data_IF_728550804458
#
_entry.id   IF_728550804458
#
_cell.length_a   1.000
_cell.length_b   1.000
_cell.length_c   1.000
_cell.angle_alpha   90.00
_cell.angle_beta   90.00
_cell.angle_gamma   90.00
#
_symmetry.space_group_name_H-M   'P 1'
#
loop_
_entity.id
_entity.type
_entity.pdbx_description
1 polymer ?
#
# COMPACT_ATOMS: atom_id res chain seq x y z
N UNK A 1 -3.34 6.62 -16.82
CA UNK A 1 -4.01 5.23 -16.27
C UNK A 1 -4.30 6.47 -14.78
N UNK A 2 -5.44 6.34 -14.15
CA UNK A 2 -6.53 6.56 -13.69
C UNK A 2 -5.85 6.06 -11.90
N UNK A 3 -5.53 7.11 -11.14
CA UNK A 3 -5.18 6.41 -9.56
C UNK A 3 -5.81 5.58 -9.03
N UNK A 4 -5.02 4.24 -8.85
CA UNK A 4 -6.49 2.97 -8.37
C UNK A 4 -5.91 2.92 -6.94
N UNK A 5 -7.02 3.54 -5.87
CA UNK A 5 -6.51 3.22 -4.40
C UNK A 5 -7.04 1.55 -3.62
N UNK A 6 -6.23 1.92 -3.23
CA UNK A 6 -6.74 0.75 -1.57
C UNK A 6 -7.84 1.37 -0.52
N UNK A 7 -8.69 0.22 0.34
CA UNK A 7 -9.36 0.61 1.06
C UNK A 7 -8.47 1.57 2.45
N UNK A 8 -7.27 1.60 2.16
CA UNK A 8 -6.35 2.05 3.11
C UNK A 8 -5.52 3.28 3.13
N UNK A 9 -5.74 3.44 1.25
CA UNK A 9 -4.97 4.80 0.33
C UNK A 9 -3.74 4.68 -0.08
N UNK A 10 -3.21 2.73 -0.14
CA UNK A 10 -2.44 2.76 -1.07
C UNK A 10 -2.35 2.51 -2.66
N UNK A 11 -1.56 2.57 -3.38
CA UNK A 11 -1.36 2.94 -4.82
C UNK A 11 -1.19 1.55 -5.51
N UNK A 12 -2.27 0.77 -5.74
CA UNK A 12 -2.28 -0.57 -6.28
C UNK A 12 -1.89 -0.27 -7.56
N UNK A 13 -2.09 0.85 -8.51
CA UNK A 13 -1.55 1.02 -9.51
C UNK A 13 0.07 0.86 -9.66
N UNK A 14 0.76 1.63 -8.73
CA UNK A 14 1.99 2.10 -8.37
C UNK A 14 2.92 0.75 -8.14
N UNK A 15 1.92 -0.32 -7.41
CA UNK A 15 2.06 -1.28 -6.75
C UNK A 15 3.05 -2.77 -7.11
N UNK A 16 4.12 -3.11 -7.49
CA UNK A 16 4.50 -3.85 -8.14
C UNK A 16 4.00 -5.46 -7.94
N UNK A 17 3.67 -5.83 -7.12
CA UNK A 17 2.37 -6.75 -6.21
C UNK A 17 0.71 -6.71 -7.17
N UNK A 18 0.66 -5.63 -7.91
CA UNK A 18 -0.88 -5.64 -8.59
C UNK A 18 -0.68 -6.25 -9.83
N UNK A 19 -1.84 -6.95 -9.97
CA UNK A 19 -1.96 -8.17 -10.55
C UNK A 19 -1.77 -7.79 -11.98
N UNK A 20 -2.01 -6.14 -12.65
CA UNK A 20 -1.66 -6.27 -14.01
C UNK A 20 -0.50 -5.58 -14.26
N UNK A 21 0.36 -4.98 -13.06
CA UNK A 21 2.19 -4.59 -12.87
C UNK A 21 3.02 -5.62 -13.06
N UNK A 22 2.13 -7.32 -12.41
CA UNK A 22 2.61 -8.39 -12.26
C UNK A 22 3.04 -9.24 -13.67
N UNK A 23 1.55 -8.84 -14.16
CA UNK A 23 1.40 -9.61 -15.45
C UNK A 23 2.24 -9.05 -16.78
N UNK A 24 2.05 -7.82 -16.34
CA UNK A 24 3.58 -6.94 -17.26
C UNK A 24 4.74 -6.79 -16.92
N UNK A 25 4.97 -7.21 -16.03
CA UNK A 25 6.66 -7.55 -15.99
C UNK A 25 6.55 -8.30 -14.53
N UNK A 26 6.86 -9.31 -14.83
CA UNK A 26 6.99 -10.97 -13.57
C UNK A 26 8.25 -10.73 -13.17
N UNK A 27 9.29 -9.92 -13.32
CA UNK A 27 10.63 -9.47 -13.00
C UNK A 27 10.27 -8.55 -11.52
N UNK A 28 9.43 -7.90 -12.13
CA UNK A 28 8.96 -6.84 -10.71
C UNK A 28 8.95 -7.49 -9.52
N UNK A 29 8.38 -9.29 -9.13
CA UNK A 29 8.15 -9.38 -8.36
C UNK A 29 8.95 -10.00 -7.49
N UNK A 30 9.92 -9.86 -7.96
CA UNK A 30 11.41 -10.16 -7.28
C UNK A 30 12.22 -8.68 -6.46
N UNK A 31 12.05 -8.05 -7.28
CA UNK A 31 12.65 -6.94 -6.59
C UNK A 31 11.95 -6.05 -5.97
N UNK A 32 10.17 -6.46 -5.93
CA UNK A 32 9.36 -6.31 -4.85
C UNK A 32 9.68 -6.71 -3.46
N UNK A 33 10.07 -8.05 -3.60
CA UNK A 33 10.47 -8.97 -2.64
C UNK A 33 11.79 -8.45 -1.85
N UNK A 34 12.40 -7.63 -2.79
CA UNK A 34 13.94 -6.92 -1.88
C UNK A 34 13.57 -6.30 -1.30
N UNK A 35 12.76 -5.04 -2.06
CA UNK A 35 12.55 -3.84 -1.58
C UNK A 35 11.57 -3.94 -0.49
N UNK A 36 10.73 -5.05 0.08
CA UNK A 36 10.31 -5.06 0.85
C UNK A 36 11.13 -5.72 2.25
N UNK A 37 11.51 -6.63 2.29
CA UNK A 37 12.82 -7.00 2.95
C UNK A 37 13.57 -5.38 3.50
N UNK A 38 14.19 -4.78 2.38
CA UNK A 38 14.97 -3.87 2.54
C UNK A 38 14.79 -2.76 3.43
N UNK A 39 13.22 -2.32 3.30
CA UNK A 39 12.59 -1.51 3.83
C UNK A 39 11.95 -1.61 4.92
N UNK A 40 10.81 -2.46 5.12
CA UNK A 40 9.76 -2.99 5.83
C UNK A 40 9.97 -4.26 6.69
N UNK A 41 11.27 -4.86 6.42
CA UNK A 41 12.01 -6.07 7.04
C UNK A 41 11.44 -7.34 7.14
N UNK A 42 9.82 -7.32 6.27
CA UNK A 42 9.15 -8.77 5.80
C UNK A 42 9.96 -9.09 4.60
N UNK A 43 9.78 -10.27 4.22
CA UNK A 43 9.88 -11.07 2.87
C UNK A 43 8.74 -11.56 2.24
N UNK A 44 8.31 -12.11 1.03
CA UNK A 44 7.36 -12.52 0.38
C UNK A 44 8.03 -12.88 -0.72
N UNK A 45 7.98 -14.64 -0.54
CA UNK A 45 8.86 -15.30 -2.13
C UNK A 45 7.77 -14.53 -3.09
N UNK A 46 8.97 -14.37 -4.35
CA UNK A 46 8.54 -13.91 -5.52
C UNK A 46 7.76 -14.57 -6.24
N UNK A 47 7.55 -15.74 -6.22
CA UNK A 47 6.59 -16.62 -6.62
C UNK A 47 4.72 -16.36 -5.94
N UNK A 48 5.07 -16.10 -4.58
CA UNK A 48 3.51 -15.52 -4.22
C UNK A 48 3.06 -14.07 -4.07
N UNK A 49 4.07 -12.82 -4.97
CA UNK A 49 3.95 -11.49 -5.04
C UNK A 49 2.97 -11.85 -5.94
N UNK A 50 1.79 -11.79 -5.88
CA UNK A 50 0.53 -11.11 -6.68
C UNK A 50 -0.85 -10.59 -5.99
N UNK A 51 -1.40 -10.00 -6.09
CA UNK A 51 -2.43 -8.85 -5.27
C UNK A 51 -3.69 -8.38 -6.47
N UNK A 52 -4.85 -8.79 -6.56
CA UNK A 52 -5.75 -8.42 -6.98
C UNK A 52 -6.13 -6.74 -6.95
N UNK A 53 -5.69 -6.16 -5.98
CA UNK A 53 -6.03 -5.14 -4.78
C UNK A 53 -7.18 -5.25 -3.86
N UNK A 54 -7.65 -4.66 -3.05
CA UNK A 54 -8.71 -4.88 -2.11
C UNK A 54 -9.63 -4.34 -2.53
N UNK A 55 -9.92 -3.82 -3.73
CA UNK A 55 -11.55 -3.57 -4.74
C UNK A 55 -11.78 -4.32 -5.32
N UNK A 56 -11.21 -5.35 -5.63
CA UNK A 56 -11.92 -6.53 -6.42
C UNK A 56 -12.77 -7.70 -5.82
N UNK A 57 -13.51 -7.90 -6.06
CA UNK A 57 -14.49 -9.24 -5.75
C UNK A 57 -13.83 -10.19 -6.02
N UNK A 58 -14.13 -11.10 -4.75
CA UNK A 58 -13.12 -12.42 -4.43
C UNK A 58 -11.47 -12.45 -4.84
N UNK A 59 -11.12 -11.33 -4.59
CA UNK A 59 -9.91 -10.96 -4.76
C UNK A 59 -8.80 -11.78 -4.22
N UNK A 60 -7.46 -12.11 -4.74
CA UNK A 60 -6.87 -12.89 -3.94
C UNK A 60 -5.81 -11.90 -3.33
N UNK A 61 -5.52 -12.17 -2.18
CA UNK A 61 -4.92 -10.50 -1.26
C UNK A 61 -3.89 -11.31 -0.31
N UNK A 62 -2.53 -9.99 -0.82
CA UNK A 62 -1.09 -10.75 0.05
C UNK A 62 -1.67 -10.29 1.66
N UNK A 63 -2.09 -9.09 1.92
CA UNK A 63 -2.51 -9.18 3.28
C UNK A 63 -4.07 -9.29 3.59
N UNK A 64 -3.84 -10.90 4.04
CA UNK A 64 -5.17 -11.43 4.74
C UNK A 64 -5.59 -11.25 5.95
N UNK A 65 -4.92 -10.41 6.86
CA UNK A 65 -5.15 -10.13 8.39
C UNK A 65 -5.17 -8.49 8.12
N UNK A 66 -5.66 -8.35 7.41
CA UNK A 66 -6.00 -5.96 7.25
C UNK A 66 -6.96 -6.21 7.94
N UNK A 67 -6.87 -5.19 9.04
CA UNK A 67 -7.96 -4.46 9.60
C UNK A 67 -8.98 -3.33 9.16
N UNK A 68 -8.10 -3.18 8.28
CA UNK A 68 -8.64 -1.62 7.23
C UNK A 68 -9.77 -2.44 6.68
N UNK A 69 -9.76 -3.20 5.54
CA UNK A 69 -10.62 -3.85 4.45
C UNK A 69 -11.94 -3.77 5.01
N UNK A 70 -12.03 -4.85 6.22
CA UNK A 70 -13.40 -5.68 6.46
C UNK A 70 -14.24 -3.88 7.16
N UNK A 71 -13.58 -3.32 8.22
CA UNK A 71 -14.19 -1.83 8.35
C UNK A 71 -14.71 -1.07 7.67
N UNK A 72 -13.79 -0.54 6.29
CA UNK A 72 -13.94 0.32 5.23
C UNK A 72 -15.58 -0.25 4.41
N UNK A 73 -15.56 -1.87 4.72
CA UNK A 73 -16.58 -2.10 3.50
C UNK A 73 -17.82 -2.19 4.14
N UNK A 74 -17.72 -2.63 5.77
CA UNK A 74 -18.73 -2.62 6.85
C UNK A 74 -19.54 -0.98 6.73
N UNK A 75 -19.04 -0.19 6.63
CA UNK A 75 -19.46 1.49 6.79
C UNK A 75 -19.70 1.77 5.22
N UNK A 76 -19.58 1.04 4.30
CA UNK A 76 -19.88 1.81 2.90
C UNK A 76 -18.96 2.48 2.42
N UNK A 77 -17.97 2.89 2.95
CA UNK A 77 -17.09 3.60 2.71
C UNK A 77 -16.05 3.59 1.55
N UNK A 78 -16.03 4.51 0.79
CA UNK A 78 -14.75 3.59 -0.44
C UNK A 78 -13.29 3.91 0.13
N UNK A 79 -12.81 4.62 0.76
CA UNK A 79 -11.80 4.83 2.04
C UNK A 79 -11.18 5.61 3.02
N UNK A 80 -10.56 5.10 3.69
CA UNK A 80 -10.59 5.89 5.58
C UNK A 80 -10.48 7.38 5.14
N UNK A 81 -10.43 7.90 4.14
CA UNK A 81 -10.12 9.24 3.87
C UNK A 81 -11.79 9.92 4.01
N UNK A 82 -12.78 9.39 4.06
CA UNK A 82 -14.23 9.29 3.70
C UNK A 82 -14.54 9.20 5.62
N UNK A 83 -13.78 8.32 6.19
CA UNK A 83 -14.37 7.75 7.70
C UNK A 83 -13.98 9.23 8.96
N UNK A 84 -14.61 9.94 9.84
CA UNK A 84 -14.88 10.92 10.44
C UNK A 84 -14.03 10.68 11.29
N UNK A 85 -13.78 9.48 11.88
CA UNK A 85 -12.31 8.84 12.82
C UNK A 85 -11.11 8.39 12.65
N UNK A 86 -10.91 9.21 11.21
CA UNK A 86 -9.35 8.90 10.83
C UNK A 86 -8.99 9.83 10.96
N UNK A 87 -7.39 9.79 11.64
CA UNK A 87 -6.78 8.38 11.52
C UNK A 87 -7.19 7.91 13.20
N UNK A 88 -7.71 6.40 13.13
CA UNK A 88 -8.49 5.08 13.60
C UNK A 88 -6.92 4.24 13.97
N UNK A 89 -7.19 3.47 15.20
CA UNK A 89 -6.29 2.66 15.30
C UNK A 89 -5.94 1.70 14.55
N UNK A 90 -7.17 0.74 13.75
CA UNK A 90 -7.03 0.13 13.00
C UNK A 90 -6.26 0.04 11.59
N UNK A 91 -6.68 1.76 11.11
CA UNK A 91 -5.65 2.51 10.17
C UNK A 91 -4.18 2.57 10.41
N UNK A 92 -3.92 3.18 11.45
CA UNK A 92 -2.77 2.94 12.42
C UNK A 92 -1.87 2.03 12.12
N UNK A 93 -2.21 0.98 12.25
CA UNK A 93 -1.62 -0.47 12.27
C UNK A 93 -1.30 -0.65 10.35
N UNK A 94 -1.51 -0.01 9.32
CA UNK A 94 -1.17 0.37 8.28
C UNK A 94 -0.51 1.47 7.42
N UNK A 95 -0.32 2.49 8.37
CA UNK A 95 0.28 4.02 8.00
C UNK A 95 1.85 3.88 7.30
N UNK A 96 2.07 4.04 6.71
CA UNK A 96 3.41 4.52 5.80
C UNK A 96 3.68 6.40 6.11
N UNK A 97 4.57 6.81 6.85
CA UNK A 97 4.85 7.95 6.37
C UNK A 97 6.14 7.34 6.45
N UNK A 98 6.71 8.51 4.79
CA UNK A 98 7.91 8.24 4.73
C UNK A 98 8.93 8.91 5.24
N UNK A 99 8.43 10.36 6.16
CA UNK A 99 9.71 10.36 7.07
C UNK A 99 10.42 9.60 8.38
N UNK A 100 9.17 8.96 8.59
CA UNK A 100 9.19 7.90 10.06
C UNK A 100 10.48 7.01 9.65
N UNK A 101 9.91 6.91 7.75
CA UNK A 101 10.32 5.65 7.26
C UNK A 101 12.11 5.40 7.04
N UNK A 102 12.51 7.51 6.69
CA UNK A 102 13.64 7.68 6.17
C UNK A 102 14.51 7.61 7.69
N UNK A 103 13.97 8.10 8.70
CA UNK A 103 14.59 8.54 10.04
C UNK A 103 14.57 7.13 10.58
N UNK A 104 14.36 5.89 10.65
CA UNK A 104 14.63 4.66 11.06
C UNK A 104 15.62 3.87 10.08
N UNK A 105 15.73 3.86 8.76
CA UNK A 105 16.46 3.18 7.79
C UNK A 105 18.02 3.80 7.81
N UNK A 106 18.46 3.17 8.17
CA UNK A 106 20.34 3.42 8.42
C UNK A 106 21.13 3.83 7.04
N UNK A 107 20.37 4.05 6.35
CA UNK A 107 21.26 4.66 4.95
C UNK A 107 20.15 5.28 4.27
N UNK A 108 20.92 6.20 3.15
CA UNK A 108 19.94 7.48 2.68
C UNK A 108 19.27 7.10 1.76
N UNK A 109 17.99 7.14 1.51
CA UNK A 109 16.60 6.17 0.45
C UNK A 109 17.01 7.18 -1.05
N UNK A 110 17.37 5.76 -1.78
CA UNK A 110 17.66 6.75 -2.90
C UNK A 110 16.21 7.31 -3.90
N UNK A 111 15.69 8.15 -4.88
CA UNK A 111 14.59 8.41 -5.02
C UNK A 111 13.85 7.16 -6.14
N UNK A 112 14.84 6.65 -6.85
CA UNK A 112 14.41 5.69 -7.28
C UNK A 112 13.84 4.38 -6.55
N UNK A 113 14.16 4.44 -5.26
CA UNK A 113 13.92 3.01 -4.49
C UNK A 113 12.42 3.47 -3.83
N UNK A 114 12.62 4.95 -3.36
CA UNK A 114 10.95 5.95 -2.89
C UNK A 114 10.46 5.01 -3.66
N UNK A 115 10.20 5.74 -5.23
CA UNK A 115 9.36 5.83 -5.70
C UNK A 115 8.65 4.20 -6.58
N UNK A 116 9.58 3.48 -6.18
CA UNK A 116 8.92 1.98 -6.63
C UNK A 116 8.65 1.03 -5.35
N UNK A 117 9.27 1.37 -3.82
CA UNK A 117 8.89 0.57 -2.83
C UNK A 117 8.36 1.15 -1.57
N UNK A 118 8.04 2.63 -1.67
CA UNK A 118 7.79 3.23 -0.45
C UNK A 118 6.38 3.87 -1.16
N UNK A 119 6.47 5.44 -2.11
CA UNK A 119 5.36 5.83 -2.55
C UNK A 119 4.16 5.49 -2.89
N UNK A 120 4.27 3.86 -3.23
CA UNK A 120 2.67 3.32 -3.22
C UNK A 120 2.53 3.07 -2.10
N UNK A 121 3.11 2.67 -0.77
CA UNK A 121 2.62 2.65 0.31
C UNK A 121 2.33 3.94 1.33
N UNK A 122 3.03 4.90 0.70
CA UNK A 122 3.01 6.19 1.50
C UNK A 122 1.46 7.06 1.72
N UNK A 123 0.37 6.07 2.58
CA UNK A 123 -0.73 6.73 2.88
C UNK A 123 -0.99 7.61 3.72
N UNK A 124 -0.61 7.88 4.35
CA UNK A 124 -0.65 9.13 5.58
C UNK A 124 -1.13 10.80 4.78
N UNK A 125 0.07 11.12 4.11
CA UNK A 125 -0.19 11.81 3.56
C UNK A 125 -1.60 12.27 2.04
N UNK A 126 -1.57 10.95 1.90
CA UNK A 126 -2.89 10.89 0.74
C UNK A 126 -3.49 10.82 1.00
N UNK A 127 -4.25 10.29 2.28
CA UNK A 127 -5.47 10.47 2.93
C UNK A 127 -5.46 11.70 3.71
N UNK A 128 -4.69 12.16 4.35
CA UNK A 128 -4.59 13.85 4.71
C UNK A 128 -4.78 14.58 3.70
N UNK A 129 -4.74 14.43 2.31
CA UNK A 129 -4.96 15.23 0.89
C UNK A 129 -6.23 15.13 0.99
N UNK A 130 -6.54 13.79 0.44
CA UNK A 130 -8.24 13.58 -0.15
C UNK A 130 -9.43 14.07 0.77
N UNK A 131 -8.53 14.19 2.95
CA UNK A 131 -9.75 14.35 3.61
C UNK A 131 -10.33 15.76 3.61
N UNK A 132 -8.74 16.85 3.00
CA UNK A 132 -9.14 18.12 2.61
C UNK A 132 -9.65 18.51 1.71
N UNK A 133 -9.91 17.25 0.36
CA UNK A 133 -10.42 18.22 -0.26
C UNK A 133 -12.23 17.14 -0.84
N UNK A 134 -12.58 16.56 -0.07
CA UNK A 134 -14.04 16.49 0.05
C UNK A 134 -14.43 17.13 1.79
#
# INVERSE_FOLDING_TARGET
MDEILSRCGFRCDLCLAYRPNVEANLAGRQVLSDGWHKYFGFRIPAEQIICDGCMAENAHLIDKSCPVRPCVMERGLANCSQCPDCPCAQLTERLVVYEELATRTPFPIPSEDRTRFIAPYENKRRLDQLRRSS
#
